data_IF_456924682877
#
_entry.id   IF_456924682877
#
_cell.length_a   1.000
_cell.length_b   1.000
_cell.length_c   1.000
_cell.angle_alpha   90.00
_cell.angle_beta   90.00
_cell.angle_gamma   90.00
#
_symmetry.space_group_name_H-M   'P 1'
#
loop_
_entity.id
_entity.type
_entity.pdbx_description
1 polymer ?
#
# COMPACT_ATOMS: atom_id res chain seq x y z
N UNK A 1 -60.89 2.35 -47.36
CA UNK A 1 -60.41 0.99 -47.39
C UNK A 1 -58.53 1.13 -47.73
N UNK A 2 -57.74 1.52 -47.47
CA UNK A 2 -56.57 1.71 -48.23
C UNK A 2 -56.08 -0.01 -48.07
N UNK A 3 -55.52 -0.24 -49.38
CA UNK A 3 -55.23 -1.76 -49.57
C UNK A 3 -53.32 -1.34 -49.42
N UNK A 4 -52.83 -2.23 -48.81
CA UNK A 4 -51.08 -2.56 -48.82
C UNK A 4 -50.48 -3.26 -49.57
N UNK A 5 -49.77 -2.79 -50.91
CA UNK A 5 -49.23 -3.86 -51.89
C UNK A 5 -47.63 -4.45 -51.06
N UNK A 6 -47.92 -5.59 -50.69
CA UNK A 6 -46.14 -5.85 -50.28
C UNK A 6 -45.01 -5.76 -51.70
N UNK A 7 -44.07 -5.18 -51.48
CA UNK A 7 -42.83 -5.29 -52.39
C UNK A 7 -42.03 -5.40 -51.58
N UNK A 8 -41.55 -6.80 -52.21
CA UNK A 8 -40.19 -7.55 -51.66
C UNK A 8 -39.19 -6.96 -52.32
N UNK A 9 -38.16 -6.72 -51.31
CA UNK A 9 -36.97 -5.85 -51.10
C UNK A 9 -35.95 -6.63 -52.16
N UNK A 10 -35.32 -5.92 -52.80
CA UNK A 10 -34.69 -6.47 -54.66
C UNK A 10 -32.87 -7.28 -53.60
N UNK A 11 -33.03 -7.47 -52.75
CA UNK A 11 -31.63 -8.01 -51.72
C UNK A 11 -32.07 -9.45 -51.31
N UNK A 12 -33.64 -9.96 -51.37
CA UNK A 12 -33.82 -10.92 -51.10
C UNK A 12 -34.03 -12.08 -52.49
N UNK A 13 -33.54 -11.45 -53.15
CA UNK A 13 -33.80 -12.29 -55.00
C UNK A 13 -32.57 -13.14 -55.27
N UNK A 14 -31.46 -12.18 -54.47
CA UNK A 14 -30.05 -12.83 -54.93
C UNK A 14 -29.70 -14.17 -54.39
N UNK A 15 -29.47 -15.13 -55.36
CA UNK A 15 -29.08 -16.55 -54.49
C UNK A 15 -27.65 -16.02 -54.13
N UNK A 16 -27.16 -16.62 -52.79
CA UNK A 16 -26.29 -16.39 -52.45
C UNK A 16 -25.06 -17.01 -53.41
N UNK A 17 -23.84 -16.52 -53.99
CA UNK A 17 -22.66 -17.16 -55.02
C UNK A 17 -21.66 -17.92 -53.87
N UNK A 18 -22.60 -19.39 -52.92
CA UNK A 18 -21.74 -20.29 -52.68
C UNK A 18 -20.64 -20.49 -54.00
N UNK A 19 -19.11 -21.29 -54.09
CA UNK A 19 -18.78 -22.44 -54.88
C UNK A 19 -20.15 -23.20 -55.45
N UNK A 20 -19.65 -23.55 -56.63
CA UNK A 20 -20.18 -24.53 -57.77
C UNK A 20 -19.98 -25.86 -57.26
N UNK A 21 -20.75 -26.30 -56.24
CA UNK A 21 -19.82 -27.84 -55.68
C UNK A 21 -20.04 -28.51 -57.20
N UNK A 22 -18.76 -28.56 -58.01
CA UNK A 22 -18.60 -29.33 -58.93
C UNK A 22 -18.15 -30.99 -57.68
N UNK A 23 -19.35 -31.85 -58.04
CA UNK A 23 -18.85 -33.40 -56.76
C UNK A 23 -17.88 -34.16 -57.58
N UNK A 24 -16.76 -33.63 -58.08
CA UNK A 24 -15.35 -34.85 -58.75
C UNK A 24 -14.46 -34.16 -58.17
N UNK A 25 -13.82 -33.53 -56.98
CA UNK A 25 -13.23 -33.31 -56.20
C UNK A 25 -13.10 -33.26 -54.57
N UNK A 26 -14.09 -34.18 -54.59
CA UNK A 26 -13.14 -34.92 -53.11
C UNK A 26 -12.26 -35.68 -53.39
N UNK A 27 -10.76 -35.13 -53.29
CA UNK A 27 -9.84 -35.12 -53.09
C UNK A 27 -9.87 -35.87 -51.86
N UNK A 28 -9.19 -37.36 -51.88
CA UNK A 28 -8.97 -38.38 -51.09
C UNK A 28 -7.86 -38.46 -50.04
N UNK A 29 -8.05 -37.43 -49.09
CA UNK A 29 -7.02 -37.12 -48.33
C UNK A 29 -6.99 -38.07 -47.47
N UNK A 30 -5.96 -38.97 -48.17
CA UNK A 30 -5.25 -40.38 -47.42
C UNK A 30 -4.41 -39.38 -45.82
N UNK A 31 -4.86 -39.04 -45.23
CA UNK A 31 -5.06 -38.56 -43.79
C UNK A 31 -4.09 -38.94 -43.41
N UNK A 32 -2.13 -39.71 -43.49
CA UNK A 32 -1.38 -40.03 -42.33
C UNK A 32 -1.45 -39.07 -41.48
N UNK A 33 -2.19 -39.89 -40.31
CA UNK A 33 -2.00 -38.87 -39.02
C UNK A 33 -0.65 -38.83 -38.35
N UNK A 34 -0.14 -37.86 -38.79
CA UNK A 34 1.13 -37.96 -38.43
C UNK A 34 1.45 -38.17 -37.00
N UNK A 35 1.96 -39.28 -36.35
CA UNK A 35 1.93 -39.48 -34.77
C UNK A 35 3.61 -39.09 -34.37
N UNK A 36 4.27 -38.20 -35.13
CA UNK A 36 5.52 -37.48 -35.08
C UNK A 36 4.78 -35.77 -34.34
N UNK A 37 3.35 -35.59 -34.58
CA UNK A 37 2.72 -34.17 -33.56
C UNK A 37 2.26 -34.92 -32.30
N UNK A 38 3.36 -36.13 -31.41
CA UNK A 38 2.72 -36.81 -30.21
C UNK A 38 3.08 -35.21 -29.55
N UNK A 39 1.63 -35.33 -29.01
CA UNK A 39 2.01 -33.95 -27.77
C UNK A 39 2.81 -34.25 -26.59
N UNK A 40 4.19 -33.81 -26.37
CA UNK A 40 4.85 -33.88 -25.44
C UNK A 40 4.38 -32.57 -24.16
N UNK A 41 3.75 -32.97 -23.00
CA UNK A 41 3.46 -32.08 -21.70
C UNK A 41 4.46 -31.89 -21.41
N UNK A 42 5.54 -32.00 -21.34
CA UNK A 42 6.79 -31.82 -20.54
C UNK A 42 7.59 -30.30 -21.30
N UNK A 43 7.42 -30.53 -22.73
CA UNK A 43 8.48 -29.18 -23.22
C UNK A 43 7.31 -27.67 -23.52
N UNK A 44 6.14 -27.58 -22.79
CA UNK A 44 5.63 -26.91 -23.18
C UNK A 44 5.52 -25.79 -21.83
N UNK A 45 5.60 -24.63 -22.28
CA UNK A 45 5.88 -23.30 -21.23
C UNK A 45 4.47 -22.99 -20.56
N UNK A 46 4.27 -21.91 -19.26
CA UNK A 46 3.65 -21.85 -18.68
C UNK A 46 2.70 -20.93 -19.37
N UNK A 47 3.08 -20.14 -20.02
CA UNK A 47 2.28 -19.02 -21.46
C UNK A 47 1.63 -20.52 -22.47
N UNK A 48 2.39 -21.20 -22.86
CA UNK A 48 1.45 -22.07 -23.71
C UNK A 48 0.49 -22.82 -23.19
N UNK A 49 0.47 -23.15 -21.99
CA UNK A 49 -1.00 -23.65 -21.03
C UNK A 49 -1.32 -22.76 -20.79
N UNK A 50 -1.48 -21.24 -20.49
CA UNK A 50 -2.01 -20.35 -20.26
C UNK A 50 -2.97 -20.14 -21.46
N UNK A 51 -2.40 -20.09 -22.67
CA UNK A 51 -2.65 -19.71 -24.00
C UNK A 51 -3.91 -20.79 -24.73
N UNK A 52 -3.17 -21.90 -24.37
CA UNK A 52 -4.48 -23.24 -24.60
C UNK A 52 -5.56 -22.71 -23.67
N UNK A 53 -5.22 -22.83 -22.51
CA UNK A 53 -6.98 -22.56 -21.64
C UNK A 53 -7.24 -21.23 -21.94
N UNK A 54 -6.65 -20.13 -22.36
CA UNK A 54 -7.34 -18.95 -22.89
C UNK A 54 -8.43 -19.27 -23.99
N UNK A 55 -8.28 -20.01 -24.63
CA UNK A 55 -8.95 -20.70 -25.80
C UNK A 55 -10.85 -21.57 -25.69
N UNK A 56 -10.29 -22.32 -24.71
CA UNK A 56 -11.61 -23.28 -23.79
C UNK A 56 -12.20 -22.04 -22.88
N UNK A 57 -12.18 -20.54 -22.84
CA UNK A 57 -12.52 -19.75 -21.63
C UNK A 57 -13.62 -18.84 -22.31
N UNK A 58 -15.45 -19.02 -22.04
CA UNK A 58 -16.55 -18.32 -22.63
C UNK A 58 -16.03 -16.85 -22.60
N UNK A 59 -16.54 -16.37 -23.15
CA UNK A 59 -16.53 -14.49 -22.97
C UNK A 59 -16.97 -14.28 -21.85
N UNK A 60 -18.12 -14.79 -21.08
CA UNK A 60 -18.78 -14.40 -20.03
C UNK A 60 -17.04 -14.39 -18.52
N UNK A 61 -16.37 -14.97 -18.41
CA UNK A 61 -15.55 -15.67 -17.60
C UNK A 61 -14.20 -14.73 -18.08
N UNK A 62 -14.04 -14.07 -19.70
CA UNK A 62 -12.92 -12.80 -20.10
C UNK A 62 -13.55 -11.52 -19.21
N UNK A 63 -14.89 -11.03 -19.41
CA UNK A 63 -15.63 -10.10 -18.66
C UNK A 63 -15.23 -9.94 -17.00
N UNK A 64 -15.53 -10.95 -16.45
CA UNK A 64 -15.60 -11.24 -15.24
C UNK A 64 -13.65 -11.22 -14.50
N UNK A 65 -13.05 -11.38 -15.20
CA UNK A 65 -11.48 -11.67 -15.02
C UNK A 65 -11.37 -9.87 -15.24
N UNK A 66 -11.82 -9.26 -16.54
CA UNK A 66 -11.29 -7.87 -16.29
C UNK A 66 -12.04 -7.05 -15.24
N UNK A 67 -13.38 -7.40 -14.91
CA UNK A 67 -13.79 -6.81 -13.99
C UNK A 67 -13.64 -6.67 -12.51
N UNK A 68 -12.92 -7.57 -12.45
CA UNK A 68 -11.73 -7.52 -10.96
C UNK A 68 -10.49 -7.47 -10.53
N UNK A 69 -9.93 -7.44 -12.43
CA UNK A 69 -8.87 -6.48 -12.16
C UNK A 69 -9.32 -4.97 -12.31
N UNK A 70 -10.11 -4.25 -13.10
CA UNK A 70 -10.72 -3.26 -13.34
C UNK A 70 -10.72 -2.26 -11.39
N UNK A 71 -11.39 -3.54 -10.58
CA UNK A 71 -11.93 -3.11 -9.39
C UNK A 71 -11.19 -3.38 -8.61
N UNK A 72 -9.86 -3.93 -8.81
CA UNK A 72 -8.84 -3.81 -7.98
C UNK A 72 -7.70 -2.98 -8.26
N UNK A 73 -7.38 -2.80 -9.28
CA UNK A 73 -6.51 -1.75 -9.88
C UNK A 73 -7.30 -0.28 -9.50
N UNK A 74 -9.10 -0.25 -10.01
CA UNK A 74 -8.96 1.02 -9.24
C UNK A 74 -9.35 1.78 -7.87
N UNK A 75 -9.35 0.69 -7.03
CA UNK A 75 -9.32 0.49 -5.52
C UNK A 75 -7.81 0.84 -5.23
N UNK A 76 -6.97 0.55 -5.64
CA UNK A 76 -5.56 0.79 -5.56
C UNK A 76 -5.43 2.06 -5.83
N UNK A 77 -5.70 2.63 -7.11
CA UNK A 77 -5.31 4.08 -7.85
C UNK A 77 -6.31 4.84 -6.75
N UNK A 78 -7.37 4.74 -6.07
CA UNK A 78 -8.25 5.75 -5.13
C UNK A 78 -7.58 5.67 -3.93
N UNK A 79 -6.80 4.58 -3.24
CA UNK A 79 -6.45 4.67 -2.10
C UNK A 79 -5.22 5.41 -2.05
N UNK A 80 -4.18 5.42 -3.33
CA UNK A 80 -3.00 5.93 -3.27
C UNK A 80 -3.23 7.13 -3.74
N UNK A 81 -3.99 7.88 -4.53
CA UNK A 81 -4.54 9.42 -4.60
C UNK A 81 -5.19 9.94 -3.54
N UNK A 82 -6.19 9.18 -2.68
CA UNK A 82 -6.38 9.60 -1.61
C UNK A 82 -5.43 9.88 -0.34
N UNK A 83 -5.03 9.27 -0.22
CA UNK A 83 -3.79 8.98 0.59
C UNK A 83 -2.86 10.06 0.19
N UNK A 84 -2.42 9.98 -1.24
CA UNK A 84 -1.73 11.17 -1.78
C UNK A 84 -2.16 12.48 -1.22
N UNK A 85 -3.55 13.12 -1.40
CA UNK A 85 -4.17 14.17 -1.32
C UNK A 85 -4.37 14.50 0.68
N UNK A 86 -4.80 13.59 0.75
CA UNK A 86 -4.39 13.54 2.67
C UNK A 86 -2.96 13.84 3.18
N UNK A 87 -2.25 13.23 2.80
CA UNK A 87 -1.00 13.84 3.39
C UNK A 87 -0.10 14.79 2.44
N UNK A 88 -0.57 15.66 1.42
CA UNK A 88 -0.48 16.74 1.04
C UNK A 88 -1.04 17.90 1.90
N UNK A 89 -2.59 17.40 2.03
CA UNK A 89 -3.57 18.47 2.64
C UNK A 89 -2.85 18.45 4.46
N UNK A 90 -2.62 17.61 5.29
CA UNK A 90 -1.61 16.96 6.46
C UNK A 90 -0.83 17.73 6.41
N UNK A 91 0.19 17.87 5.37
CA UNK A 91 1.97 18.30 5.19
C UNK A 91 1.23 19.83 5.13
N UNK A 92 0.68 20.38 4.45
CA UNK A 92 0.29 21.69 4.54
C UNK A 92 -0.55 22.55 6.18
N UNK A 93 -1.52 21.66 6.45
CA UNK A 93 -1.89 22.18 7.83
C UNK A 93 -1.13 22.15 8.72
N UNK A 94 -0.09 20.90 8.71
CA UNK A 94 0.91 21.11 10.22
C UNK A 94 1.74 22.38 9.93
N UNK A 95 2.19 22.38 8.76
CA UNK A 95 3.18 23.76 8.67
C UNK A 95 2.45 24.70 9.14
N UNK A 96 1.21 25.23 8.98
CA UNK A 96 0.65 26.26 9.35
C UNK A 96 -0.11 26.58 10.64
N UNK A 97 -0.68 25.33 11.32
CA UNK A 97 -0.57 25.40 12.75
C UNK A 97 0.54 24.73 13.86
N UNK A 98 1.60 24.67 12.94
CA UNK A 98 2.93 23.69 13.83
C UNK A 98 3.89 25.20 13.88
N UNK A 99 3.75 26.14 12.93
CA UNK A 99 4.91 27.43 12.98
C UNK A 99 4.54 28.70 14.11
N UNK A 100 2.97 28.57 14.25
CA UNK A 100 2.81 29.41 14.97
C UNK A 100 2.00 28.91 16.44
N UNK A 101 2.11 27.18 16.42
CA UNK A 101 2.33 26.61 17.77
C UNK A 101 3.77 26.60 17.95
N UNK A 102 4.92 26.35 17.58
CA UNK A 102 6.26 26.23 17.72
C UNK A 102 7.13 27.45 18.69
N UNK A 103 6.14 28.56 17.88
CA UNK A 103 6.42 30.29 18.46
C UNK A 103 6.19 30.13 19.77
N UNK A 104 4.74 30.17 19.86
CA UNK A 104 4.51 30.51 21.44
C UNK A 104 4.62 29.48 22.18
N UNK A 105 5.24 28.04 21.86
CA UNK A 105 5.85 27.06 22.79
C UNK A 105 7.38 27.59 23.19
N UNK A 106 7.87 28.21 22.39
CA UNK A 106 9.21 28.60 22.15
C UNK A 106 9.25 30.04 23.25
N UNK A 107 8.81 30.59 23.35
CA UNK A 107 8.16 31.96 24.61
C UNK A 107 8.27 31.54 25.70
N UNK A 108 8.01 30.42 26.52
CA UNK A 108 7.02 29.79 27.55
C UNK A 108 8.41 28.98 27.68
N UNK A 109 9.08 27.99 27.36
CA UNK A 109 10.60 27.74 27.51
C UNK A 109 11.38 28.68 28.25
N UNK A 110 11.46 30.04 27.41
CA UNK A 110 12.18 31.06 27.33
C UNK A 110 11.56 31.97 29.30
N UNK A 111 10.67 32.20 29.45
CA UNK A 111 10.10 32.12 30.66
C UNK A 111 10.52 31.15 31.80
N UNK A 112 10.41 30.09 31.03
CA UNK A 112 10.29 28.58 32.50
C UNK A 112 11.88 28.52 32.47
N UNK A 113 13.08 29.13 31.69
CA UNK A 113 14.47 29.29 31.75
C UNK A 113 14.60 30.11 32.65
N UNK A 114 14.31 31.46 32.94
CA UNK A 114 14.45 32.64 32.87
C UNK A 114 14.17 32.57 34.68
N UNK A 115 12.86 31.75 34.68
CA UNK A 115 12.33 31.34 35.94
C UNK A 115 13.12 30.23 37.09
N UNK A 116 14.18 28.73 36.45
CA UNK A 116 14.98 28.54 36.83
C UNK A 116 16.51 29.03 37.16
N UNK A 117 16.56 29.97 36.69
CA UNK A 117 17.47 30.87 36.72
C UNK A 117 17.97 31.93 37.89
N UNK A 118 16.06 32.06 37.95
CA UNK A 118 15.86 33.38 39.71
C UNK A 118 15.73 32.22 40.31
N UNK A 119 15.24 31.14 40.42
CA UNK A 119 15.06 30.56 41.63
C UNK A 119 16.36 29.81 41.91
N UNK A 120 17.59 29.53 41.29
CA UNK A 120 19.06 29.24 41.66
C UNK A 120 19.43 29.66 42.11
N UNK A 121 19.60 31.56 41.68
CA UNK A 121 19.68 32.93 42.55
C UNK A 121 18.83 33.07 43.78
N UNK A 122 17.90 32.40 43.85
CA UNK A 122 17.12 32.49 45.38
C UNK A 122 17.46 31.80 46.29
N UNK A 123 17.76 30.51 45.78
CA UNK A 123 18.14 29.02 46.72
C UNK A 123 19.98 29.09 47.11
N UNK A 124 20.55 29.68 45.84
CA UNK A 124 21.72 29.97 45.92
C UNK A 124 22.34 31.19 47.18
N UNK A 125 21.57 32.05 47.03
CA UNK A 125 21.62 33.14 48.24
C UNK A 125 20.95 32.90 49.13
N UNK A 126 19.92 32.18 49.25
CA UNK A 126 19.24 31.79 50.84
C UNK A 126 20.62 30.66 51.52
N UNK A 127 21.44 29.85 50.32
CA UNK A 127 22.27 29.25 51.44
C UNK A 127 23.53 29.96 51.92
N UNK A 128 23.38 31.70 51.28
CA UNK A 128 24.56 31.90 51.65
C UNK A 128 24.38 33.61 52.38
N UNK A 129 23.14 33.32 52.60
CA UNK A 129 22.60 34.38 53.30
C UNK A 129 22.33 33.88 55.18
N UNK A 130 22.00 32.92 54.86
CA UNK A 130 21.57 31.71 56.52
C UNK A 130 22.72 32.46 57.01
N UNK A 131 22.25 32.55 58.33
CA UNK A 131 23.56 33.15 59.14
C UNK A 131 24.07 32.34 59.66
N UNK A 132 25.06 31.74 59.77
CA UNK A 132 26.16 31.18 60.57
C UNK A 132 25.76 29.76 61.09
N UNK A 133 25.97 28.80 60.61
CA UNK A 133 26.60 27.49 61.16
C UNK A 133 28.17 27.60 60.96
N UNK A 134 28.71 27.69 61.98
CA UNK A 134 29.92 26.94 62.12
C UNK A 134 29.61 25.74 62.79
N UNK A 135 29.59 24.62 62.67
CA UNK A 135 29.44 23.29 62.76
C UNK A 135 30.23 22.27 62.63
N UNK A 136 31.51 22.39 62.17
CA UNK A 136 32.34 21.21 62.64
C UNK A 136 32.60 19.88 62.07
N UNK A 137 33.54 19.22 61.92
CA UNK A 137 34.25 17.88 61.54
C UNK A 137 34.20 17.42 60.72
N UNK A 138 35.42 17.72 59.98
CA UNK A 138 36.64 16.41 58.94
C UNK A 138 36.09 14.95 58.77
N UNK A 139 36.30 15.00 57.75
CA UNK A 139 37.14 13.72 56.77
C UNK A 139 36.28 12.30 56.75
N UNK A 140 36.96 11.33 56.60
CA UNK A 140 36.44 11.27 54.85
C UNK A 140 36.30 9.76 54.28
N UNK A 141 35.75 9.11 53.23
CA UNK A 141 36.25 8.19 52.78
C UNK A 141 35.20 7.04 53.19
N UNK A 142 34.92 5.92 51.92
CA UNK A 142 34.42 4.70 51.36
C UNK A 142 32.89 4.38 51.40
N UNK A 143 32.34 4.02 50.20
CA UNK A 143 31.28 3.57 49.94
C UNK A 143 30.79 3.53 48.40
N UNK A 144 31.08 2.91 47.68
CA UNK A 144 30.11 2.72 46.68
C UNK A 144 30.44 2.68 45.21
N UNK A 145 31.53 2.27 44.68
CA UNK A 145 31.69 1.95 42.92
C UNK A 145 30.69 1.24 42.19
N UNK A 146 29.70 1.09 42.59
CA UNK A 146 28.58 -0.12 42.29
C UNK A 146 27.52 0.52 41.72
N UNK A 147 27.28 1.41 41.34
CA UNK A 147 25.89 2.05 40.90
C UNK A 147 25.78 2.49 39.51
N UNK A 148 27.10 2.24 38.61
CA UNK A 148 26.57 1.66 37.18
C UNK A 148 26.41 1.08 36.34
N UNK A 149 26.29 -0.33 36.94
CA UNK A 149 25.71 -1.28 36.10
C UNK A 149 24.51 -1.89 36.37
N UNK A 150 23.43 -1.69 36.63
CA UNK A 150 21.89 -1.77 37.01
C UNK A 150 21.13 -1.21 36.21
N UNK A 151 20.99 -0.11 35.47
CA UNK A 151 20.01 0.86 35.08
C UNK A 151 19.51 0.39 33.42
N UNK A 152 20.24 -0.56 32.60
CA UNK A 152 19.90 0.03 30.99
C UNK A 152 19.10 -1.90 30.90
N UNK A 153 19.11 -2.61 31.74
CA UNK A 153 18.92 -3.96 31.42
C UNK A 153 16.80 -4.51 30.96
N UNK A 154 16.13 -3.59 31.44
CA UNK A 154 14.86 -4.28 32.09
C UNK A 154 13.59 -4.49 31.47
N UNK A 155 13.79 -3.25 30.40
CA UNK A 155 12.28 -3.35 29.31
C UNK A 155 11.52 -3.94 28.71
N UNK A 156 11.87 -5.04 28.01
CA UNK A 156 11.42 -5.42 26.93
C UNK A 156 11.05 -6.97 26.41
N UNK A 157 10.66 -7.78 28.21
CA UNK A 157 10.27 -8.86 28.46
C UNK A 157 8.69 -9.23 29.17
N UNK A 158 7.71 -8.10 28.53
CA UNK A 158 6.28 -7.73 29.35
C UNK A 158 4.78 -7.86 28.67
N UNK A 159 4.85 -8.37 27.18
CA UNK A 159 3.90 -8.28 26.91
C UNK A 159 3.37 -9.55 25.99
N UNK A 160 4.28 -10.63 26.10
CA UNK A 160 4.18 -12.13 24.98
C UNK A 160 3.20 -12.78 25.69
N UNK A 161 2.76 -12.29 27.16
CA UNK A 161 1.96 -13.37 27.90
C UNK A 161 0.69 -13.27 28.21
N UNK A 162 -0.51 -12.23 27.24
CA UNK A 162 -1.85 -12.19 26.92
C UNK A 162 -2.32 -11.66 25.94
N UNK A 163 -2.19 -12.92 24.77
CA UNK A 163 -3.03 -13.68 24.15
C UNK A 163 -2.38 -14.43 23.26
#
# INVERSE_FOLDING_TARGET
>A
MVQLTEVEDEHFQQSQVGPDEDEEDFTDTDSEISTDSQYDPTAETLADRLAALKDIIPPTTRSWVHDKYEATTSTIKSVVTFAGRSAWALSVSAILVGVPWALAYGEDQQFAAMEAEQRMRELGGEIMTAPGQEGGKSDPMLGGKDEIAGAIGGGVQQVKAAL
#
